data_IF_105683733497
#
_entry.id   IF_105683733497
#
_cell.length_a   1.000
_cell.length_b   1.000
_cell.length_c   1.000
_cell.angle_alpha   90.00
_cell.angle_beta   90.00
_cell.angle_gamma   90.00
#
_symmetry.space_group_name_H-M   'P 1'
#
loop_
_entity.id
_entity.type
_entity.pdbx_description
1 polymer ?
#
# COMPACT_ATOMS: atom_id res chain seq x y z
N UNK A 1 -22.72 -1.75 50.87
CA UNK A 1 -22.08 -0.85 49.72
C UNK A 1 -20.41 -1.51 49.39
N UNK A 2 -20.74 -3.16 49.96
CA UNK A 2 -19.26 -3.56 49.83
C UNK A 2 -19.30 -4.50 48.59
N UNK A 3 -20.29 -4.40 47.71
CA UNK A 3 -20.22 -5.51 46.57
C UNK A 3 -20.27 -4.49 45.70
N UNK A 4 -20.53 -3.40 45.99
CA UNK A 4 -20.16 -1.81 44.21
C UNK A 4 -18.68 -2.01 44.17
N UNK A 5 -18.11 -1.73 44.92
CA UNK A 5 -16.28 -1.51 45.27
C UNK A 5 -15.74 -2.79 43.80
N UNK A 6 -16.60 -4.01 44.99
CA UNK A 6 -15.31 -5.03 44.20
C UNK A 6 -15.98 -5.54 43.07
N UNK A 7 -17.20 -5.04 42.44
CA UNK A 7 -17.30 -4.95 40.94
C UNK A 7 -16.49 -3.91 40.13
N UNK A 8 -16.51 -2.54 40.95
CA UNK A 8 -15.83 -1.67 40.02
C UNK A 8 -14.12 -1.97 39.84
N UNK A 9 -13.43 -2.40 41.01
CA UNK A 9 -12.20 -2.86 41.29
C UNK A 9 -11.67 -4.21 39.92
N UNK A 10 -13.08 -4.89 40.10
CA UNK A 10 -12.90 -5.94 38.62
C UNK A 10 -12.65 -5.87 37.46
N UNK A 11 -14.33 -4.61 36.93
CA UNK A 11 -14.20 -4.06 35.78
C UNK A 11 -12.75 -3.31 35.24
N UNK A 12 -12.35 -2.90 36.44
CA UNK A 12 -11.23 -2.15 36.46
C UNK A 12 -9.61 -2.91 36.14
N UNK A 13 -9.59 -3.86 36.61
CA UNK A 13 -8.50 -5.54 36.50
C UNK A 13 -8.94 -5.95 35.16
N UNK A 14 -10.31 -5.99 35.06
CA UNK A 14 -10.41 -6.47 33.56
C UNK A 14 -10.02 -5.62 32.13
N UNK A 15 -10.20 -4.29 32.54
CA UNK A 15 -9.90 -3.48 31.41
C UNK A 15 -8.29 -2.78 31.65
N UNK A 16 -7.87 -2.61 32.65
CA UNK A 16 -6.63 -2.79 33.41
C UNK A 16 -5.67 -4.02 32.43
N UNK A 17 -6.09 -5.68 32.47
CA UNK A 17 -5.51 -6.43 32.35
C UNK A 17 -5.73 -6.56 30.43
N UNK A 18 -6.94 -6.25 29.90
CA UNK A 18 -6.93 -6.30 28.63
C UNK A 18 -6.15 -5.25 27.70
N UNK A 19 -5.68 -3.81 28.02
CA UNK A 19 -5.00 -3.05 27.83
C UNK A 19 -3.60 -3.44 27.83
N UNK A 20 -3.55 -4.35 29.05
CA UNK A 20 -1.96 -5.03 29.78
C UNK A 20 -1.49 -6.17 28.89
N UNK A 21 -2.65 -6.87 28.34
CA UNK A 21 -2.48 -7.83 27.55
C UNK A 21 -1.98 -7.57 26.06
N UNK A 22 -2.40 -6.54 25.58
CA UNK A 22 -1.99 -6.41 24.42
C UNK A 22 -0.70 -5.72 24.10
N UNK A 23 -0.45 -4.89 25.18
CA UNK A 23 0.85 -4.25 25.44
C UNK A 23 1.92 -5.36 25.61
N UNK A 24 1.69 -6.11 26.32
CA UNK A 24 2.64 -7.39 26.40
C UNK A 24 2.33 -8.54 25.18
N UNK A 25 1.77 -8.93 24.53
CA UNK A 25 1.48 -9.59 23.69
C UNK A 25 2.51 -8.17 22.39
N UNK A 26 2.02 -7.55 21.86
CA UNK A 26 2.72 -6.67 21.15
C UNK A 26 4.59 -6.50 21.41
N UNK A 27 5.20 -6.51 22.88
CA UNK A 27 6.21 -6.89 23.08
C UNK A 27 6.72 -7.75 22.93
N UNK A 28 5.98 -9.01 23.03
CA UNK A 28 6.53 -10.37 22.82
C UNK A 28 6.61 -11.03 21.46
N UNK A 29 5.92 -10.49 20.19
CA UNK A 29 5.94 -10.67 19.35
C UNK A 29 7.01 -9.46 18.79
N UNK A 30 7.45 -8.35 18.71
CA UNK A 30 8.20 -7.40 18.59
C UNK A 30 9.97 -8.35 19.00
N UNK A 31 9.81 -9.04 20.37
CA UNK A 31 11.00 -9.65 21.08
C UNK A 31 11.12 -11.04 20.09
N UNK A 32 10.10 -11.83 19.40
CA UNK A 32 10.42 -12.88 18.89
C UNK A 32 10.72 -12.57 17.16
N UNK A 33 10.50 -11.20 16.92
CA UNK A 33 10.51 -11.20 15.62
C UNK A 33 11.94 -10.90 15.53
N UNK A 34 12.64 -9.95 16.79
CA UNK A 34 14.02 -9.49 16.70
C UNK A 34 14.93 -11.00 17.02
N UNK A 35 14.80 -11.37 17.88
CA UNK A 35 15.65 -12.85 18.17
C UNK A 35 15.32 -13.92 16.98
N UNK A 36 14.02 -14.23 16.50
CA UNK A 36 14.19 -14.98 14.80
C UNK A 36 15.02 -14.26 13.96
N UNK A 37 15.31 -12.83 13.61
CA UNK A 37 16.16 -12.38 12.48
C UNK A 37 17.52 -12.63 13.09
N UNK A 38 17.86 -12.35 14.13
CA UNK A 38 19.27 -12.52 14.90
C UNK A 38 19.60 -13.86 15.00
N UNK A 39 18.81 -15.03 15.42
CA UNK A 39 18.98 -16.26 15.19
C UNK A 39 19.02 -16.81 13.44
N UNK A 40 18.34 -16.55 12.66
CA UNK A 40 18.32 -16.68 11.38
C UNK A 40 19.05 -15.94 10.32
N UNK A 41 20.14 -15.26 10.97
CA UNK A 41 21.08 -13.74 10.06
C UNK A 41 20.20 -13.32 9.03
N UNK A 42 18.66 -12.71 9.39
CA UNK A 42 17.90 -12.35 8.44
C UNK A 42 18.60 -11.02 8.07
N UNK A 43 19.07 -10.34 6.80
CA UNK A 43 19.56 -9.25 6.51
C UNK A 43 18.76 -7.61 6.86
N UNK A 44 19.32 -6.68 7.02
CA UNK A 44 18.31 -5.27 7.35
C UNK A 44 18.22 -4.72 5.50
N UNK A 45 18.72 -5.57 4.80
CA UNK A 45 18.57 -5.18 3.50
C UNK A 45 18.01 -6.36 2.73
N UNK A 46 17.30 -6.23 1.61
CA UNK A 46 16.96 -7.42 0.86
C UNK A 46 18.38 -7.64 -0.09
N UNK A 47 18.60 -8.91 -0.76
CA UNK A 47 19.41 -9.51 -1.11
C UNK A 47 19.32 -8.69 -2.77
N UNK A 48 20.97 -8.52 -2.81
CA UNK A 48 21.10 -7.89 -4.04
C UNK A 48 20.72 -9.06 -5.26
N UNK A 49 20.34 -8.51 -6.48
CA UNK A 49 20.01 -9.69 -7.70
C UNK A 49 21.13 -10.43 -7.91
N UNK A 50 20.91 -11.29 -7.89
CA UNK A 50 21.73 -12.54 -9.17
C UNK A 50 22.21 -11.97 -10.29
N UNK A 51 22.51 -10.90 -10.55
CA UNK A 51 23.10 -10.47 -12.42
C UNK A 51 23.55 -12.35 -12.55
N UNK A 52 23.20 -12.80 -13.82
CA UNK A 52 24.05 -13.41 -14.38
C UNK A 52 23.64 -14.98 -14.06
N UNK A 53 23.00 -15.50 -13.25
CA UNK A 53 22.31 -17.04 -12.71
C UNK A 53 21.82 -17.04 -14.22
N UNK A 54 22.28 -17.93 -15.36
CA UNK A 54 20.98 -18.17 -16.26
C UNK A 54 20.98 -19.45 -16.20
N UNK A 55 19.92 -19.67 -15.34
CA UNK A 55 19.21 -20.87 -15.14
C UNK A 55 17.61 -20.32 -16.36
N UNK A 56 18.50 -20.54 -17.45
CA UNK A 56 16.78 -20.64 -18.40
C UNK A 56 16.00 -21.03 -18.44
N UNK A 57 14.67 -20.88 -17.57
CA UNK A 57 13.59 -21.87 -17.84
C UNK A 57 13.44 -22.53 -19.39
N UNK A 58 13.29 -23.86 -18.86
CA UNK A 58 12.85 -24.94 -19.89
C UNK A 58 11.79 -24.16 -21.17
N UNK A 59 12.22 -24.30 -22.48
CA UNK A 59 11.18 -23.96 -23.61
C UNK A 59 9.57 -24.50 -23.20
N UNK A 60 9.47 -26.14 -22.82
CA UNK A 60 8.47 -26.24 -22.54
C UNK A 60 7.87 -26.02 -21.51
N UNK A 61 8.26 -25.47 -20.31
CA UNK A 61 7.54 -25.17 -19.31
C UNK A 61 7.46 -23.79 -19.84
N UNK A 62 7.79 -22.67 -20.83
CA UNK A 62 7.77 -21.25 -21.18
C UNK A 62 6.16 -21.43 -21.73
N UNK A 63 5.68 -22.35 -22.76
CA UNK A 63 4.44 -22.45 -23.12
C UNK A 63 3.42 -22.89 -21.90
N UNK A 64 3.86 -23.11 -20.81
CA UNK A 64 2.76 -22.88 -19.71
C UNK A 64 2.54 -22.29 -18.43
N UNK A 65 3.32 -21.13 -18.84
CA UNK A 65 4.02 -19.44 -18.22
C UNK A 65 2.14 -19.62 -17.90
N UNK A 66 1.55 -18.66 -16.71
CA UNK A 66 0.17 -18.15 -16.79
C UNK A 66 0.28 -16.95 -17.26
N UNK A 67 -0.47 -16.19 -18.67
CA UNK A 67 -0.21 -14.95 -18.60
C UNK A 67 -0.65 -13.78 -17.13
N UNK A 68 0.05 -13.48 -17.07
CA UNK A 68 -0.49 -12.44 -15.71
C UNK A 68 -1.59 -11.35 -16.23
N UNK A 69 -2.81 -11.61 -15.65
CA UNK A 69 -4.45 -10.70 -16.08
C UNK A 69 -3.47 -9.41 -15.86
N UNK A 70 -3.04 -8.42 -16.65
CA UNK A 70 -2.80 -7.09 -16.38
C UNK A 70 -3.54 -6.63 -16.02
N UNK A 71 -4.55 -6.61 -16.33
CA UNK A 71 -6.08 -5.93 -16.34
C UNK A 71 -6.79 -6.30 -15.25
N UNK A 72 -6.72 -6.87 -14.64
CA UNK A 72 -6.86 -7.60 -13.12
C UNK A 72 -6.82 -6.68 -11.78
N UNK A 73 -5.36 -6.51 -12.24
CA UNK A 73 -4.67 -4.96 -10.84
C UNK A 73 -4.41 -3.82 -11.85
N UNK A 74 -4.44 -3.62 -12.89
CA UNK A 74 -4.51 -2.30 -13.72
C UNK A 74 -6.09 -1.83 -13.93
N UNK A 75 -6.94 -2.85 -14.17
CA UNK A 75 -8.36 -2.35 -14.15
C UNK A 75 -8.83 -1.79 -13.14
N UNK A 76 -8.87 -2.27 -11.79
CA UNK A 76 -9.59 -1.64 -10.62
C UNK A 76 -8.68 -0.30 -10.20
N UNK A 77 -7.39 0.10 -10.84
CA UNK A 77 -7.07 1.43 -10.68
C UNK A 77 -7.17 2.47 -12.21
N UNK A 78 -7.89 1.20 -12.91
CA UNK A 78 -8.63 2.35 -14.12
C UNK A 78 -10.36 2.40 -13.94
N UNK A 79 -10.72 2.03 -12.79
CA UNK A 79 -12.14 2.10 -12.95
C UNK A 79 -12.85 3.47 -12.87
N UNK A 80 -12.88 3.85 -14.20
CA UNK A 80 -13.74 5.12 -14.25
C UNK A 80 -15.29 4.98 -14.14
N UNK A 81 -16.14 5.31 -13.24
CA UNK A 81 -17.34 4.91 -13.09
C UNK A 81 -17.95 4.53 -14.15
N UNK A 82 -18.64 3.06 -14.33
CA UNK A 82 -19.39 2.54 -15.48
C UNK A 82 -20.26 3.23 -15.61
N UNK A 83 -20.08 4.44 -16.38
CA UNK A 83 -21.58 5.19 -17.75
C UNK A 83 -22.08 3.74 -17.84
N UNK A 84 -23.35 3.58 -17.69
CA UNK A 84 -24.40 2.79 -18.21
C UNK A 84 -24.46 2.46 -19.25
N UNK A 85 -24.58 1.93 -20.51
CA UNK A 85 -24.15 1.65 -21.69
C UNK A 85 -26.01 2.24 -22.15
N UNK A 86 -25.82 3.93 -22.38
CA UNK A 86 -26.56 4.70 -23.05
C UNK A 86 -26.17 4.53 -24.51
N UNK A 87 -27.11 4.48 -25.36
CA UNK A 87 -26.98 4.69 -26.72
C UNK A 87 -26.09 5.77 -27.36
N UNK A 88 -25.28 5.71 -27.92
CA UNK A 88 -24.36 7.10 -28.58
C UNK A 88 -25.36 8.15 -29.11
N UNK A 89 -25.27 9.57 -29.07
CA UNK A 89 -25.54 10.49 -29.32
C UNK A 89 -24.82 11.47 -30.38
N UNK A 90 -25.31 11.80 -31.50
CA UNK A 90 -24.81 12.32 -32.85
C UNK A 90 -24.40 13.63 -32.61
N UNK A 91 -22.63 13.35 -32.67
CA UNK A 91 -22.30 14.52 -32.73
C UNK A 91 -22.57 15.76 -33.39
N UNK A 92 -23.29 17.07 -32.93
CA UNK A 92 -23.71 18.05 -34.30
C UNK A 92 -21.94 18.73 -33.34
N UNK A 93 -21.56 19.92 -33.68
CA UNK A 93 -20.23 20.34 -33.37
C UNK A 93 -20.72 21.45 -32.31
N UNK A 94 -20.39 21.28 -31.01
CA UNK A 94 -20.70 22.44 -30.20
C UNK A 94 -19.73 23.76 -30.42
N UNK A 95 -20.34 24.82 -30.34
CA UNK A 95 -19.47 26.43 -30.47
C UNK A 95 -18.51 26.14 -28.66
N UNK A 96 -17.14 26.57 -29.24
CA UNK A 96 -16.18 26.75 -28.08
C UNK A 96 -16.47 27.34 -27.10
N UNK A 97 -16.78 26.47 -25.98
CA UNK A 97 -17.23 27.08 -24.35
C UNK A 97 -16.11 27.79 -24.13
N UNK A 98 -16.18 29.08 -23.72
CA UNK A 98 -15.47 29.92 -23.06
C UNK A 98 -14.20 29.55 -22.01
N UNK A 99 -13.09 30.32 -21.97
CA UNK A 99 -12.25 29.41 -20.95
C UNK A 99 -12.45 29.21 -19.56
N UNK A 100 -12.27 28.39 -19.20
CA UNK A 100 -12.88 27.72 -17.42
C UNK A 100 -12.32 28.61 -16.80
N UNK A 101 -12.72 29.21 -15.81
CA UNK A 101 -12.00 30.40 -15.06
C UNK A 101 -11.16 29.85 -14.28
N UNK A 102 -9.97 29.96 -14.47
CA UNK A 102 -8.47 29.60 -13.70
C UNK A 102 -8.95 29.26 -12.03
N UNK A 103 -8.87 28.05 -11.67
CA UNK A 103 -9.18 27.51 -9.94
C UNK A 103 -8.56 28.88 -9.51
N UNK A 104 -9.32 29.23 -8.20
CA UNK A 104 -8.88 29.99 -7.29
C UNK A 104 -7.82 29.34 -6.47
N UNK A 105 -6.87 29.85 -6.00
CA UNK A 105 -5.60 29.07 -5.45
C UNK A 105 -6.25 28.91 -4.25
N UNK A 106 -6.04 27.98 -2.99
CA UNK A 106 -6.08 27.52 -1.95
C UNK A 106 -5.76 28.22 -1.24
N UNK A 107 -6.53 28.83 0.11
CA UNK A 107 -6.25 29.02 1.19
C UNK A 107 -4.79 29.66 1.83
N UNK A 108 -4.47 30.09 2.10
CA UNK A 108 -2.61 29.41 2.90
C UNK A 108 -3.24 28.56 4.16
N UNK A 109 -4.21 28.39 4.67
CA UNK A 109 -4.40 27.16 6.07
C UNK A 109 -5.46 26.75 5.49
N UNK A 110 -5.34 25.50 5.78
CA UNK A 110 -7.34 25.29 5.90
C UNK A 110 -6.86 23.47 6.60
N UNK A 111 -7.70 23.07 7.32
CA UNK A 111 -8.08 22.11 8.94
C UNK A 111 -9.46 21.75 8.36
N UNK A 112 -9.55 20.32 7.74
CA UNK A 112 -10.67 19.50 8.02
C UNK A 112 -10.69 18.93 9.65
N UNK A 113 -12.16 18.85 10.28
CA UNK A 113 -12.22 18.38 11.41
C UNK A 113 -13.55 17.18 11.53
N UNK A 114 -13.91 16.75 12.39
CA UNK A 114 -14.94 15.67 12.89
C UNK A 114 -14.58 13.85 12.41
N UNK A 115 -13.08 13.80 12.85
CA UNK A 115 -12.93 12.58 12.74
C UNK A 115 -12.73 11.94 14.10
N UNK A 116 -13.14 10.91 13.89
CA UNK A 116 -13.47 9.68 15.13
C UNK A 116 -12.09 9.32 15.01
N UNK A 117 -10.95 9.26 15.77
CA UNK A 117 -9.65 8.81 16.64
C UNK A 117 -9.66 7.60 16.80
N UNK A 118 -9.11 6.51 16.86
CA UNK A 118 -8.72 5.38 17.28
C UNK A 118 -7.30 5.31 17.34
N UNK A 119 -6.70 5.06 18.36
CA UNK A 119 -4.86 4.25 18.34
C UNK A 119 -5.02 2.99 17.65
N UNK A 120 -4.05 3.01 16.76
CA UNK A 120 -4.05 1.50 15.67
C UNK A 120 -4.03 0.28 17.05
N UNK A 121 -4.56 -0.77 17.02
CA UNK A 121 -3.85 -1.65 17.82
C UNK A 121 -2.72 -2.61 16.90
N UNK A 122 -1.89 -3.36 17.29
CA UNK A 122 -0.86 -3.45 16.57
C UNK A 122 -0.97 -4.07 15.09
N UNK A 123 -0.30 -4.01 14.83
CA UNK A 123 -0.52 -4.24 12.71
C UNK A 123 -1.21 -3.54 12.17
N UNK A 124 -2.08 -2.90 12.61
CA UNK A 124 -3.24 -2.19 12.38
C UNK A 124 -3.33 -0.98 11.52
N UNK A 125 -2.60 -0.35 10.78
CA UNK A 125 -2.39 0.82 10.48
C UNK A 125 -3.48 1.09 9.54
N UNK A 126 -3.37 0.18 8.46
CA UNK A 126 -4.31 0.25 7.41
C UNK A 126 -5.83 0.29 7.82
N UNK A 127 -6.16 -0.59 8.29
CA UNK A 127 -7.70 -0.58 9.08
C UNK A 127 -8.09 0.27 9.83
N UNK A 128 -7.13 1.01 10.39
CA UNK A 128 -7.34 2.31 11.35
C UNK A 128 -7.35 3.66 11.03
N UNK A 129 -6.49 3.62 10.04
CA UNK A 129 -6.69 5.07 9.21
C UNK A 129 -7.56 4.71 8.06
N UNK A 130 -7.95 4.06 7.68
CA UNK A 130 -9.22 3.24 6.86
C UNK A 130 -10.68 3.99 7.46
N UNK A 131 -10.61 3.35 8.82
CA UNK A 131 -12.20 3.37 9.74
C UNK A 131 -11.69 5.08 10.02
N UNK A 132 -11.03 5.63 10.00
CA UNK A 132 -10.35 7.17 10.41
C UNK A 132 -11.05 7.73 9.35
N UNK A 133 -10.51 7.83 8.50
CA UNK A 133 -11.14 8.28 7.15
C UNK A 133 -12.71 8.62 6.61
N UNK A 134 -13.44 7.08 6.91
CA UNK A 134 -14.22 6.84 6.77
C UNK A 134 -14.93 7.56 7.91
N UNK A 135 -14.67 8.09 8.77
CA UNK A 135 -15.66 8.43 10.00
C UNK A 135 -15.88 9.96 9.37
N UNK A 136 -14.92 10.57 8.67
CA UNK A 136 -15.02 12.19 8.36
C UNK A 136 -16.41 11.84 7.24
N UNK A 137 -17.10 10.84 6.63
CA UNK A 137 -18.02 11.05 5.74
C UNK A 137 -19.09 10.32 6.39
N UNK A 138 -19.18 10.40 7.76
CA UNK A 138 -20.45 10.09 8.69
C UNK A 138 -20.39 8.45 8.85
N UNK A 139 -19.53 7.38 8.72
CA UNK A 139 -19.58 6.12 8.72
C UNK A 139 -19.12 5.94 10.19
N UNK A 140 -19.80 4.95 11.12
CA UNK A 140 -19.35 4.59 12.22
C UNK A 140 -18.82 3.07 12.52
N UNK A 141 -18.71 2.54 11.39
CA UNK A 141 -17.90 1.16 12.22
C UNK A 141 -16.44 1.49 12.48
N UNK A 142 -15.81 0.82 12.92
CA UNK A 142 -14.11 1.00 14.04
C UNK A 142 -13.25 0.18 12.99
N UNK A 143 -11.92 0.71 13.71
CA UNK A 143 -10.79 -0.89 13.22
C UNK A 143 -11.33 -1.74 12.99
N UNK A 144 -12.04 -2.36 13.61
CA UNK A 144 -12.54 -4.09 14.04
C UNK A 144 -13.30 -4.31 12.64
N UNK A 145 -14.01 -3.21 12.59
CA UNK A 145 -15.02 -3.96 11.28
C UNK A 145 -14.22 -3.49 10.01
N UNK A 146 -13.44 -2.78 10.18
CA UNK A 146 -12.59 -2.30 7.98
C UNK A 146 -11.34 -4.03 9.26
N UNK A 147 -10.82 -4.44 9.87
CA UNK A 147 -9.77 -5.66 10.05
C UNK A 147 -10.49 -6.92 10.20
N UNK A 148 -11.80 -6.74 10.23
CA UNK A 148 -12.38 -8.29 9.71
C UNK A 148 -12.54 -8.16 8.12
N UNK A 149 -12.62 -7.30 7.28
CA UNK A 149 -12.57 -7.65 6.21
C UNK A 149 -11.20 -7.56 5.56
N UNK A 150 -10.39 -6.41 5.97
CA UNK A 150 -8.95 -6.38 5.36
C UNK A 150 -7.96 -7.28 5.77
N UNK A 151 -7.93 -7.75 6.84
CA UNK A 151 -7.09 -8.50 7.44
C UNK A 151 -8.08 -9.58 8.36
N UNK A 152 -8.66 -10.77 7.70
CA UNK A 152 -9.52 -11.92 8.01
C UNK A 152 -7.69 -12.84 9.02
N UNK A 153 -7.28 -12.57 8.72
CA UNK A 153 -5.73 -13.00 9.87
C UNK A 153 -4.90 -12.12 10.49
N UNK A 154 -5.44 -12.08 11.57
CA UNK A 154 -4.39 -11.21 12.25
C UNK A 154 -2.84 -11.24 12.27
N UNK A 155 -2.04 -11.85 11.68
CA UNK A 155 -0.45 -12.52 11.07
C UNK A 155 -0.35 -11.66 9.45
N UNK A 156 -1.03 -11.29 9.26
CA UNK A 156 -1.45 -10.58 8.39
C UNK A 156 -0.36 -9.29 7.93
N UNK A 157 0.63 -8.98 7.29
CA UNK A 157 1.43 -7.90 7.79
C UNK A 157 1.13 -6.66 6.41
N UNK A 158 0.49 -7.07 5.43
CA UNK A 158 0.00 -5.50 4.79
C UNK A 158 -1.41 -5.63 4.46
N UNK A 159 -1.81 -4.09 4.10
CA UNK A 159 -2.99 -4.36 3.59
C UNK A 159 -3.26 -2.72 2.03
N UNK A 160 -2.97 -3.86 1.30
CA UNK A 160 -2.85 -3.06 0.24
C UNK A 160 -4.23 -1.67 -0.36
N UNK A 161 -3.92 -0.56 -1.00
CA UNK A 161 -4.91 0.41 -1.16
C UNK A 161 -5.94 -0.54 -2.28
N UNK A 162 -5.52 -1.84 -3.19
CA UNK A 162 -6.83 -2.23 -3.51
C UNK A 162 -7.27 -3.20 -2.83
N UNK A 163 -7.40 -3.53 -1.85
CA UNK A 163 -7.79 -4.10 -0.78
C UNK A 163 -8.72 -2.93 -0.13
N UNK A 164 -8.39 -2.18 0.07
CA UNK A 164 -9.35 -1.00 0.90
C UNK A 164 -10.42 -0.38 -0.07
N UNK A 165 -10.12 -0.31 -1.61
CA UNK A 165 -11.22 0.10 -2.39
C UNK A 165 -12.05 -0.95 -2.86
N UNK A 166 -11.61 -2.51 -2.62
CA UNK A 166 -12.71 -3.24 -2.67
C UNK A 166 -13.72 -3.54 -1.34
N UNK A 167 -12.85 -3.06 -0.15
CA UNK A 167 -14.00 -2.66 0.73
C UNK A 167 -14.72 -1.57 0.24
N UNK A 168 -14.20 -0.62 0.28
CA UNK A 168 -15.00 1.00 -0.10
C UNK A 168 -15.93 0.94 -0.59
N UNK A 169 -15.93 -0.17 -1.75
CA UNK A 169 -16.94 0.12 -2.79
C UNK A 169 -18.19 -0.68 -2.47
N UNK A 170 -18.00 -2.27 -1.39
CA UNK A 170 -19.01 -2.42 -0.67
C UNK A 170 -19.65 -1.78 0.07
N UNK A 171 -19.09 -0.85 0.84
CA UNK A 171 -19.98 0.33 1.63
C UNK A 171 -20.77 1.41 0.75
N UNK A 172 -20.17 1.87 -0.56
CA UNK A 172 -21.30 2.71 -1.08
C UNK A 172 -20.67 3.62 -1.02
N UNK A 173 -18.57 3.93 -1.26
CA UNK A 173 -17.83 4.88 -1.56
C UNK A 173 -17.16 4.51 -2.16
N UNK A 174 -16.47 5.90 -2.89
CA UNK A 174 -15.19 5.26 -4.20
C UNK A 174 -14.16 6.10 -4.20
N UNK A 175 -13.26 5.23 -4.70
CA UNK A 175 -11.81 6.27 -4.08
C UNK A 175 -11.20 6.53 -5.66
N UNK A 176 -10.06 7.29 -5.63
CA UNK A 176 -8.96 7.10 -6.17
C UNK A 176 -7.64 7.13 -6.23
N UNK A 177 -6.73 6.11 -6.38
CA UNK A 177 -5.45 5.39 -5.91
C UNK A 177 -4.38 5.89 -7.08
N UNK A 178 -3.87 6.98 -6.41
CA UNK A 178 -2.76 7.52 -7.55
C UNK A 178 -1.27 7.67 -6.93
N UNK A 179 -0.32 8.39 -7.77
CA UNK A 179 1.13 8.02 -7.47
C UNK A 179 1.14 9.91 -7.48
N UNK A 180 2.58 9.89 -7.30
CA UNK A 180 3.07 11.11 -7.50
C UNK A 180 2.39 12.67 -6.99
N UNK A 181 1.73 12.19 -5.89
CA UNK A 181 1.60 13.59 -5.18
C UNK A 181 2.49 14.33 -4.66
N UNK A 182 2.27 15.40 -4.15
CA UNK A 182 2.78 16.70 -3.85
C UNK A 182 2.22 17.73 -2.92
N UNK A 183 2.63 18.85 -1.86
CA UNK A 183 2.10 19.28 -1.65
C UNK A 183 0.94 19.97 -1.88
N UNK A 184 1.33 20.71 -2.88
CA UNK A 184 0.29 21.22 -3.85
C UNK A 184 -1.13 20.57 -4.34
N UNK A 185 -1.19 19.37 -4.14
CA UNK A 185 -2.33 18.27 -4.35
C UNK A 185 -3.10 18.23 -3.38
N UNK A 186 -2.30 17.33 -2.34
CA UNK A 186 -2.81 17.81 -0.94
C UNK A 186 -3.52 18.92 -0.38
N UNK A 187 -2.69 19.89 -0.66
CA UNK A 187 -3.73 20.94 0.00
C UNK A 187 -4.89 21.35 -1.27
N UNK A 188 -4.85 21.10 -2.05
CA UNK A 188 -5.92 21.25 -3.40
C UNK A 188 -7.08 20.55 -2.48
N UNK A 189 -6.66 19.44 -1.99
CA UNK A 189 -7.72 18.33 -2.01
C UNK A 189 -8.21 18.79 -0.40
N UNK A 190 -7.50 19.15 0.43
CA UNK A 190 -8.21 19.35 1.44
C UNK A 190 -9.09 20.75 1.79
N UNK A 191 -8.11 21.79 0.97
CA UNK A 191 -8.65 23.02 0.53
C UNK A 191 -10.10 22.38 0.16
N UNK A 192 -10.57 21.49 -0.64
CA UNK A 192 -11.60 21.12 -0.67
C UNK A 192 -12.75 20.29 -0.48
N UNK A 193 -12.20 19.76 0.90
CA UNK A 193 -13.31 19.10 1.96
C UNK A 193 -12.87 17.63 1.85
N UNK A 194 -11.25 17.69 1.05
CA UNK A 194 -11.54 15.58 0.88
C UNK A 194 -10.22 15.84 2.06
N UNK A 195 -9.91 14.91 2.36
CA UNK A 195 -9.14 14.08 4.03
C UNK A 195 -8.39 13.02 2.56
N UNK A 196 -6.88 13.18 2.96
CA UNK A 196 -6.16 12.61 1.66
C UNK A 196 -5.27 11.51 2.52
N UNK A 197 -5.91 10.14 2.48
CA UNK A 197 -4.92 8.86 2.72
C UNK A 197 -3.77 8.63 2.19
N UNK A 198 -2.60 8.89 2.80
CA UNK A 198 -1.46 8.29 1.98
C UNK A 198 -0.36 7.27 3.09
N UNK A 199 0.51 6.57 1.71
CA UNK A 199 1.08 5.71 2.19
C UNK A 199 2.62 5.85 2.14
N UNK A 200 3.36 5.82 3.47
CA UNK A 200 4.58 6.51 3.78
C UNK A 200 5.74 5.65 4.29
N UNK A 201 6.91 5.37 4.42
CA UNK A 201 7.68 5.04 4.95
C UNK A 201 8.13 5.76 6.40
N UNK A 202 7.85 5.12 7.52
CA UNK A 202 8.48 5.12 8.79
C UNK A 202 9.64 4.97 9.01
N UNK A 203 10.56 5.81 9.94
CA UNK A 203 11.81 5.33 10.39
C UNK A 203 11.56 5.74 11.89
N UNK A 204 11.69 4.79 12.72
CA UNK A 204 12.08 5.35 14.18
C UNK A 204 12.91 5.89 14.68
N UNK A 205 13.02 7.04 15.31
CA UNK A 205 14.39 7.39 16.19
C UNK A 205 15.00 6.52 17.39
N UNK A 206 16.32 6.02 17.56
CA UNK A 206 16.97 5.76 18.30
C UNK A 206 16.69 5.79 19.63
N UNK A 207 15.67 7.11 19.81
CA UNK A 207 14.97 7.46 21.16
C UNK A 207 13.68 6.68 21.58
N UNK A 208 13.31 6.60 20.38
CA UNK A 208 11.50 6.03 20.52
C UNK A 208 11.49 4.68 21.15
N UNK A 209 11.97 3.85 21.61
CA UNK A 209 12.29 2.79 22.91
C UNK A 209 12.29 1.58 21.19
N UNK A 210 12.26 0.19 21.96
CA UNK A 210 12.37 -0.94 20.91
C UNK A 210 11.14 -1.40 20.37
N UNK A 211 10.43 -0.32 20.15
CA UNK A 211 9.10 0.05 19.62
C UNK A 211 9.07 -0.50 17.69
N UNK A 212 10.63 -0.13 17.43
CA UNK A 212 10.56 0.74 16.40
C UNK A 212 12.51 0.59 15.96
N UNK A 213 12.41 -0.29 15.84
CA UNK A 213 14.58 -0.82 15.14
C UNK A 213 14.15 -0.34 13.88
N UNK A 214 13.24 -0.49 13.43
CA UNK A 214 13.34 -1.12 11.65
C UNK A 214 12.27 0.44 10.83
N UNK A 215 12.81 -0.09 9.47
CA UNK A 215 11.69 0.92 8.83
C UNK A 215 10.72 0.17 8.34
N UNK A 216 9.41 0.26 8.46
CA UNK A 216 7.96 -0.05 7.95
C UNK A 216 7.22 0.76 7.21
N UNK A 217 6.05 0.25 6.69
CA UNK A 217 5.08 1.05 5.87
C UNK A 217 3.93 1.70 7.01
N UNK A 218 3.45 2.51 6.57
CA UNK A 218 2.47 3.18 7.23
C UNK A 218 1.14 3.86 6.50
N UNK A 219 0.18 3.87 6.96
CA UNK A 219 -1.26 4.70 6.43
C UNK A 219 -1.29 5.67 7.58
N UNK A 220 -1.46 7.20 7.23
CA UNK A 220 -1.97 8.24 8.24
C UNK A 220 -2.87 9.18 6.83
N UNK A 221 -3.75 9.75 7.84
CA UNK A 221 -4.85 10.43 6.59
C UNK A 221 -4.40 12.34 7.15
N UNK A 222 -3.73 12.81 5.84
CA UNK A 222 -3.71 14.49 5.93
C UNK A 222 -4.83 15.05 5.79
N UNK A 223 -5.20 15.92 6.56
CA UNK A 223 -6.48 16.66 7.09
C UNK A 223 -6.11 17.98 7.31
N UNK A 224 -5.19 18.96 7.02
CA UNK A 224 -4.77 20.32 7.12
C UNK A 224 -3.37 20.54 6.76
N UNK A 225 -3.47 21.59 6.63
CA UNK A 225 -2.29 22.44 6.47
C UNK A 225 -1.97 23.87 6.86
N UNK A 226 -0.55 24.67 6.45
CA UNK A 226 -0.71 25.77 7.18
C UNK A 226 0.82 26.13 6.68
N UNK A 227 0.69 26.96 5.65
CA UNK A 227 1.72 27.48 4.63
C UNK A 227 2.53 28.74 5.59
N UNK A 228 2.19 28.93 6.38
CA UNK A 228 3.33 30.31 7.20
C UNK A 228 4.11 29.56 7.99
N UNK A 229 3.66 28.27 8.58
CA UNK A 229 4.82 27.22 9.22
C UNK A 229 5.24 25.89 8.50
N UNK A 230 4.62 25.86 7.27
CA UNK A 230 5.32 24.59 6.22
C UNK A 230 4.72 22.89 6.49
N UNK A 231 3.67 22.97 7.21
CA UNK A 231 3.23 21.99 7.73
C UNK A 231 2.03 21.16 6.86
N UNK A 232 2.00 20.34 7.45
CA UNK A 232 0.71 19.21 7.53
C UNK A 232 0.15 19.20 8.95
N UNK A 233 -1.02 18.80 8.72
CA UNK A 233 -1.91 18.57 10.30
C UNK A 233 -2.20 16.56 9.78
N UNK A 234 -1.80 15.54 10.11
CA UNK A 234 -2.03 14.45 10.07
C UNK A 234 -2.79 13.77 11.29
N UNK A 235 -4.13 12.35 10.74
CA UNK A 235 -4.45 12.06 11.76
C UNK A 235 -3.80 10.34 11.62
N UNK A 236 -2.57 10.34 12.72
CA UNK A 236 -1.86 9.56 12.54
C UNK A 236 -2.09 8.33 13.57
N UNK A 237 -2.57 7.11 13.30
CA UNK A 237 -3.10 6.42 13.84
C UNK A 237 -2.24 5.83 15.10
N UNK A 238 -0.75 5.55 14.78
CA UNK A 238 0.17 5.26 15.42
C UNK A 238 0.74 6.61 16.27
N UNK A 239 0.89 7.76 15.71
CA UNK A 239 1.70 9.26 16.50
C UNK A 239 0.62 9.45 17.20
N UNK A 240 -0.53 10.29 16.63
CA UNK A 240 -1.44 10.54 17.38
C UNK A 240 -2.46 11.16 16.66
N UNK A 241 -3.40 11.65 17.03
CA UNK A 241 -4.28 12.84 16.74
C UNK A 241 -3.64 14.31 16.22
N UNK A 242 -3.98 15.05 15.42
CA UNK A 242 -3.22 16.30 14.79
C UNK A 242 -1.95 16.19 14.91
N UNK A 243 -1.45 14.72 14.44
CA UNK A 243 0.07 14.91 14.07
C UNK A 243 0.41 15.94 13.28
N UNK A 244 1.58 16.92 13.78
CA UNK A 244 1.87 17.76 12.87
C UNK A 244 3.21 17.75 12.23
N UNK A 245 3.38 17.86 11.20
CA UNK A 245 5.13 17.07 10.30
C UNK A 245 5.28 18.37 9.41
N UNK A 246 6.19 19.04 9.19
CA UNK A 246 6.84 20.03 8.10
C UNK A 246 6.24 18.89 6.76
N UNK A 247 6.31 20.00 6.08
CA UNK A 247 6.22 19.58 4.42
C UNK A 247 7.06 18.32 3.69
N UNK A 248 8.39 19.05 4.21
CA UNK A 248 10.03 18.30 4.00
C UNK A 248 9.44 17.62 4.35
N UNK A 249 9.16 16.93 5.56
CA UNK A 249 9.33 15.44 6.46
C UNK A 249 8.43 14.75 5.77
N UNK A 250 6.97 14.55 5.30
CA UNK A 250 5.74 14.23 4.83
C UNK A 250 6.19 13.96 3.64
N UNK A 251 6.96 14.60 2.69
CA UNK A 251 7.35 14.70 1.66
C UNK A 251 8.67 13.51 1.39
N UNK A 252 9.64 14.01 2.67
CA UNK A 252 10.73 12.30 2.28
C UNK A 252 10.60 11.15 2.86
N UNK A 253 8.92 11.17 3.65
CA UNK A 253 8.70 9.59 4.22
C UNK A 253 7.92 9.03 3.49
N UNK A 254 6.84 10.10 2.40
CA UNK A 254 5.66 9.60 1.61
C UNK A 254 6.63 9.03 -0.01
N UNK A 255 8.19 9.25 -0.27
CA UNK A 255 8.87 8.52 -1.22
C UNK A 255 8.91 7.44 -1.54
N UNK A 256 9.08 6.71 -0.15
CA UNK A 256 9.31 4.88 -0.01
C UNK A 256 8.02 4.31 -0.85
N UNK A 257 6.89 5.30 -0.97
CA UNK A 257 5.54 4.63 -1.42
C UNK A 257 5.25 5.30 -2.64
N UNK A 258 6.66 5.99 -3.62
CA UNK A 258 5.55 6.42 -4.97
C UNK A 258 5.22 7.79 -4.83
N UNK A 259 5.08 8.06 -3.82
CA UNK A 259 3.73 9.29 -3.05
C UNK A 259 2.28 9.34 -3.45
N UNK A 260 2.35 8.04 -3.34
CA UNK A 260 1.06 7.03 -3.41
C UNK A 260 0.17 7.81 -2.64
N UNK A 261 -1.37 7.91 -3.09
CA UNK A 261 -2.33 8.89 -2.07
C UNK A 261 -3.39 7.98 -2.81
N UNK A 262 -4.55 7.93 -1.97
CA UNK A 262 -5.65 7.65 -1.67
C UNK A 262 -6.73 8.65 -1.54
N UNK A 263 -7.52 8.91 -2.50
CA UNK A 263 -9.03 10.30 -2.43
C UNK A 263 -10.28 9.48 -1.47
N UNK A 264 -10.98 9.26 -0.90
CA UNK A 264 -12.07 8.81 -0.19
C UNK A 264 -13.22 9.68 -0.45
N UNK A 265 -14.11 9.24 -0.64
CA UNK A 265 -15.41 9.75 -0.81
C UNK A 265 -16.78 9.33 -1.14
N UNK A 266 -17.90 9.86 -0.49
CA UNK A 266 -19.46 8.49 -0.87
C UNK A 266 -19.38 8.74 -2.60
N UNK A 267 -19.98 7.71 -2.53
CA UNK A 267 -20.15 7.25 -4.32
C UNK A 267 -21.22 8.02 -4.90
N UNK A 268 -20.92 8.86 -6.14
CA UNK A 268 -21.81 9.60 -6.90
C UNK A 268 -21.22 10.65 -7.74
N UNK A 269 -22.63 10.78 -9.00
CA UNK A 269 -21.81 11.25 -9.89
C UNK A 269 -20.76 12.59 -10.37
N UNK A 270 -21.70 13.61 -9.11
CA UNK A 270 -21.04 14.91 -8.53
C UNK A 270 -19.82 15.19 -7.97
N UNK A 271 -19.59 14.35 -6.75
CA UNK A 271 -18.31 14.22 -6.16
C UNK A 271 -17.08 13.44 -7.58
N UNK A 272 -17.29 12.48 -7.94
CA UNK A 272 -16.68 11.60 -9.41
C UNK A 272 -16.03 12.89 -9.65
N UNK A 273 -16.73 13.71 -10.87
CA UNK A 273 -16.25 14.79 -11.95
C UNK A 273 -15.46 15.77 -10.98
N UNK A 274 -16.00 16.17 -9.72
CA UNK A 274 -14.75 17.01 -8.54
C UNK A 274 -13.82 16.53 -8.46
N UNK A 275 -13.42 15.35 -7.72
CA UNK A 275 -12.61 14.79 -7.67
C UNK A 275 -11.69 14.36 -8.92
N UNK A 276 -11.75 13.99 -9.43
CA UNK A 276 -11.23 14.04 -11.13
C UNK A 276 -10.62 14.82 -12.03
N UNK A 277 -11.28 16.72 -11.36
CA UNK A 277 -11.65 17.78 -11.70
C UNK A 277 -9.90 18.25 -11.03
N UNK A 278 -10.03 17.83 -9.36
CA UNK A 278 -9.48 18.30 -8.44
C UNK A 278 -7.51 17.26 -8.54
N UNK A 279 -7.73 15.86 -9.16
CA UNK A 279 -6.69 15.05 -9.62
C UNK A 279 -5.99 16.00 -11.05
N UNK A 280 -7.06 16.18 -11.62
CA UNK A 280 -6.08 16.72 -13.19
C UNK A 280 -5.76 15.94 -13.62
N UNK A 281 -3.89 16.07 -14.48
CA UNK A 281 -3.27 15.73 -15.43
C UNK A 281 -3.22 14.07 -14.33
N UNK A 282 -3.59 13.92 -13.26
CA UNK A 282 -3.47 12.62 -12.22
C UNK A 282 -4.95 11.73 -12.46
N UNK A 283 -5.70 12.89 -13.11
CA UNK A 283 -6.80 11.85 -13.19
C UNK A 283 -6.76 10.64 -14.27
N UNK A 284 -6.02 10.82 -15.17
CA UNK A 284 -5.32 9.73 -16.39
C UNK A 284 -4.47 8.95 -15.67
N UNK A 285 -4.89 7.56 -15.65
CA UNK A 285 -3.75 7.17 -15.06
C UNK A 285 -2.50 6.41 -15.29
N UNK A 286 -1.96 6.57 -17.13
CA UNK A 286 -0.93 6.42 -17.70
C UNK A 286 -0.02 7.62 -17.74
N UNK A 287 -0.78 8.85 -17.61
CA UNK A 287 -0.21 10.28 -17.76
C UNK A 287 0.52 10.26 -15.98
N UNK A 288 -0.43 10.03 -15.19
CA UNK A 288 0.18 9.78 -13.58
C UNK A 288 1.18 9.19 -13.08
N UNK A 289 1.43 7.72 -14.30
CA UNK A 289 2.67 7.44 -13.72
C UNK A 289 4.05 7.40 -14.93
N UNK A 290 3.53 8.81 -16.18
CA UNK A 290 4.61 9.48 -16.58
C UNK A 290 5.20 10.19 -16.23
N UNK A 291 4.95 10.89 -15.25
CA UNK A 291 5.03 12.02 -14.85
C UNK A 291 5.39 11.79 -13.26
N UNK A 292 4.85 10.52 -12.56
CA UNK A 292 5.88 9.81 -11.51
C UNK A 292 7.36 9.27 -12.16
N UNK A 293 7.72 8.92 -12.98
CA UNK A 293 8.51 8.05 -13.81
C UNK A 293 9.84 9.26 -13.84
N UNK A 294 9.17 10.57 -14.27
CA UNK A 294 10.00 11.55 -14.48
C UNK A 294 10.73 12.24 -13.70
N UNK A 295 9.82 12.41 -12.63
CA UNK A 295 9.83 12.50 -11.39
C UNK A 295 11.07 12.14 -10.37
N UNK A 296 10.98 10.20 -10.06
CA UNK A 296 12.07 9.47 -9.67
C UNK A 296 13.01 9.42 -10.58
N UNK A 297 13.11 9.33 -11.88
CA UNK A 297 14.35 9.75 -12.30
C UNK A 297 15.18 10.86 -12.26
N UNK A 298 14.50 11.87 -11.96
CA UNK A 298 15.19 12.88 -11.51
C UNK A 298 15.72 13.27 -9.94
N UNK A 299 15.07 12.31 -9.22
CA UNK A 299 15.13 11.86 -7.88
C UNK A 299 16.65 11.17 -7.58
N UNK A 300 16.84 9.88 -8.88
CA UNK A 300 17.86 9.48 -8.81
C UNK A 300 19.13 10.11 -8.98
N UNK A 301 19.03 11.67 -9.47
CA UNK A 301 20.18 12.11 -10.10
C UNK A 301 20.90 12.93 -8.86
N UNK A 302 20.03 13.00 -7.44
CA UNK A 302 20.50 14.22 -6.17
C UNK A 302 20.20 13.79 -5.11
N UNK A 303 19.41 12.25 -5.20
CA UNK A 303 19.39 11.57 -3.94
C UNK A 303 20.50 10.77 -3.73
N UNK A 304 21.12 10.59 -2.25
CA UNK A 304 22.08 9.73 -1.87
C UNK A 304 21.03 8.15 -1.09
N UNK A 305 22.02 7.19 -0.41
CA UNK A 305 21.88 6.30 0.28
C UNK A 305 20.38 6.04 0.16
N UNK A 306 19.43 5.63 1.23
CA UNK A 306 18.29 4.77 1.06
C UNK A 306 17.49 5.13 0.45
N UNK A 307 17.35 6.71 0.61
CA UNK A 307 16.60 7.96 -0.29
C UNK A 307 16.90 7.65 -2.11
N UNK A 308 17.99 7.45 -2.32
CA UNK A 308 18.81 7.02 -3.78
C UNK A 308 17.64 5.54 -3.88
N UNK A 309 18.14 4.69 -3.29
CA UNK A 309 17.45 2.99 -3.05
C UNK A 309 15.83 3.08 -3.27
N UNK A 310 14.79 4.06 -2.95
CA UNK A 310 13.52 4.64 -3.07
C UNK A 310 13.29 5.22 -4.36
N UNK A 311 13.90 6.16 -4.93
CA UNK A 311 13.81 6.92 -6.40
C UNK A 311 14.17 5.61 -6.96
N UNK A 312 15.11 4.50 -7.16
CA UNK A 312 15.40 3.64 -8.18
C UNK A 312 13.80 2.81 -7.69
N UNK A 313 13.77 2.49 -6.78
CA UNK A 313 12.29 1.98 -6.89
C UNK A 313 11.19 2.28 -7.16
N UNK A 314 11.00 3.53 -6.94
CA UNK A 314 9.92 4.25 -7.93
C UNK A 314 10.04 4.31 -9.04
N UNK A 315 11.29 4.47 -9.82
CA UNK A 315 11.61 4.29 -11.16
C UNK A 315 11.14 2.96 -11.99
N UNK A 316 11.57 1.75 -10.87
CA UNK A 316 10.63 0.74 -11.42
C UNK A 316 9.55 0.51 -11.34
N UNK A 317 9.07 0.99 -9.72
CA UNK A 317 7.35 0.97 -10.22
C UNK A 317 6.47 1.65 -11.12
N UNK A 318 6.84 2.66 -11.73
CA UNK A 318 6.36 3.89 -12.59
C UNK A 318 6.43 2.62 -14.19
N UNK A 319 8.12 2.45 -14.07
CA UNK A 319 8.27 1.41 -15.65
C UNK A 319 7.12 0.34 -15.47
N UNK A 320 7.04 -0.36 -14.58
CA UNK A 320 6.07 -1.04 -14.77
C UNK A 320 4.83 -0.72 -14.41
N UNK A 321 4.06 -0.06 -14.06
CA UNK A 321 2.44 0.44 -14.82
C UNK A 321 2.79 1.10 -15.89
N UNK A 322 3.76 1.59 -16.93
CA UNK A 322 3.53 1.50 -17.97
C UNK A 322 4.15 0.17 -18.92
N UNK A 323 4.74 -0.83 -18.27
CA UNK A 323 5.05 -2.00 -18.92
C UNK A 323 6.41 -2.17 -19.76
N UNK A 324 6.79 -1.02 -19.34
CA UNK A 324 8.29 -1.53 -19.22
C UNK A 324 9.07 -2.32 -18.33
N UNK A 325 8.61 -3.58 -18.70
CA UNK A 325 9.38 -4.91 -17.41
C UNK A 325 10.52 -4.84 -17.63
N UNK A 326 11.20 -4.86 -18.50
CA UNK A 326 12.70 -4.80 -18.73
C UNK A 326 13.31 -3.72 -17.79
N UNK A 327 12.85 -2.87 -17.98
CA UNK A 327 13.37 -1.02 -17.54
C UNK A 327 13.18 -0.83 -15.80
N UNK A 328 11.86 -1.92 -15.79
CA UNK A 328 11.72 -1.63 -14.17
C UNK A 328 12.70 -2.93 -13.58
N UNK A 329 12.86 -4.58 -13.88
CA UNK A 329 13.94 -4.99 -13.50
C UNK A 329 15.22 -4.80 -13.08
N UNK A 330 15.28 -3.88 -14.19
CA UNK A 330 17.11 -3.13 -14.19
C UNK A 330 16.91 -2.06 -12.76
N UNK A 331 15.49 -1.29 -12.87
CA UNK A 331 15.37 -0.13 -12.07
C UNK A 331 15.13 -1.24 -9.99
N UNK A 332 14.41 -1.73 -10.70
CA UNK A 332 14.52 -2.83 -8.97
C UNK A 332 16.10 -3.35 -8.64
N UNK A 333 16.63 -3.58 -9.59
CA UNK A 333 17.93 -4.09 -9.39
C UNK A 333 19.13 -3.15 -8.38
N UNK A 334 18.94 -1.45 -9.62
CA UNK A 334 19.58 -0.71 -8.40
C UNK A 334 19.49 -0.12 -7.56
N UNK A 335 17.37 -0.31 -7.10
CA UNK A 335 17.48 0.00 -6.02
C UNK A 335 17.99 -1.34 -4.79
N UNK A 336 17.69 -2.51 -5.24
CA UNK A 336 18.86 -3.75 -4.48
C UNK A 336 20.02 -3.05 -4.14
N UNK A 337 21.31 -2.84 -4.88
CA UNK A 337 22.16 -2.59 -4.86
C UNK A 337 22.72 -1.76 -3.81
N UNK A 338 21.63 -0.44 -4.18
CA UNK A 338 21.83 0.40 -2.84
C UNK A 338 21.43 0.29 -1.77
N UNK A 339 20.10 -0.63 -1.39
CA UNK A 339 20.03 -0.85 0.10
C UNK A 339 18.63 -0.68 0.13
N UNK A 340 17.85 -1.63 -0.43
CA UNK A 340 16.00 -1.35 0.23
C UNK A 340 15.99 -1.98 1.75
N UNK A 341 15.23 -1.47 2.42
CA UNK A 341 15.08 -2.38 4.19
C UNK A 341 13.88 -3.61 2.81
N UNK A 342 14.35 -4.58 4.17
CA UNK A 342 13.55 -6.17 3.80
C UNK A 342 12.41 -5.81 3.64
N UNK A 343 11.31 -5.21 4.52
CA UNK A 343 10.49 -4.98 4.30
C UNK A 343 9.83 -4.18 3.36
N UNK A 344 10.38 -3.81 2.37
CA UNK A 344 10.08 -3.19 1.45
C UNK A 344 8.89 -3.79 0.24
N UNK A 345 9.29 -5.70 0.56
CA UNK A 345 8.27 -6.18 -0.28
C UNK A 345 7.44 -7.04 0.61
N UNK A 346 7.17 -6.67 1.98
CA UNK A 346 6.13 -7.40 2.41
C UNK A 346 5.03 -6.01 2.18
N UNK A 347 4.85 -4.69 1.39
CA UNK A 347 3.86 -4.06 0.82
C UNK A 347 3.60 -3.51 -0.73
N UNK A 348 5.06 -3.59 -1.29
CA UNK A 348 5.14 -3.89 -2.65
C UNK A 348 5.84 -4.30 -3.53
N UNK A 349 4.92 -5.43 -4.14
CA UNK A 349 5.42 -6.03 -5.03
C UNK A 349 6.01 -6.17 -6.45
N UNK A 350 6.05 -4.79 -6.67
CA UNK A 350 6.21 -4.30 -8.28
C UNK A 350 7.43 -5.50 -8.77
N UNK A 351 8.76 -5.57 -8.04
CA UNK A 351 9.82 -6.29 -8.50
C UNK A 351 9.77 -7.37 -8.34
N UNK A 352 9.04 -8.13 -7.55
CA UNK A 352 7.92 -9.80 -8.40
C UNK A 352 7.43 -10.13 -9.34
N UNK A 353 6.44 -8.64 -9.99
CA UNK A 353 5.93 -8.58 -11.21
C UNK A 353 7.06 -8.76 -12.58
N UNK A 354 7.82 -7.69 -12.39
CA UNK A 354 8.95 -7.23 -13.38
C UNK A 354 9.63 -8.32 -13.30
N UNK A 355 10.02 -9.20 -12.66
CA UNK A 355 11.44 -10.09 -13.14
C UNK A 355 10.35 -11.54 -13.02
N UNK A 356 9.18 -11.43 -13.11
CA UNK A 356 8.44 -12.74 -13.75
C UNK A 356 8.17 -12.14 -15.19
N UNK A 357 7.89 -11.45 -15.43
CA UNK A 357 7.57 -10.80 -17.24
C UNK A 357 8.94 -11.02 -17.66
N UNK A 358 10.03 -10.63 -17.60
CA UNK A 358 11.10 -11.04 -17.94
C UNK A 358 11.76 -12.39 -17.74
N UNK A 359 11.28 -13.45 -17.40
CA UNK A 359 11.47 -14.75 -17.24
C UNK A 359 12.56 -14.87 -15.93
N UNK A 360 12.80 -13.60 -14.86
CA UNK A 360 13.86 -14.09 -14.12
C UNK A 360 13.02 -14.78 -13.22
N UNK A 361 12.54 -15.84 -13.23
CA UNK A 361 11.77 -16.35 -11.77
C UNK A 361 12.37 -17.04 -10.75
N UNK A 362 14.11 -17.03 -10.84
CA UNK A 362 15.01 -17.29 -10.09
C UNK A 362 14.93 -16.06 -8.81
N UNK A 363 14.83 -14.82 -9.11
CA UNK A 363 15.16 -13.93 -8.59
C UNK A 363 13.89 -13.31 -8.20
N UNK A 364 12.36 -14.27 -8.52
CA UNK A 364 11.13 -13.94 -7.70
C UNK A 364 10.96 -15.15 -6.63
N UNK A 365 11.85 -16.66 -6.46
CA UNK A 365 11.82 -17.07 -5.78
C UNK A 365 12.59 -16.63 -4.37
N UNK A 366 13.74 -16.15 -4.84
CA UNK A 366 15.14 -16.28 -4.09
C UNK A 366 14.22 -15.24 -3.11
N UNK A 367 13.52 -13.87 -4.01
CA UNK A 367 13.12 -12.38 -3.11
C UNK A 367 12.12 -12.37 -2.57
N UNK A 368 11.18 -13.28 -2.85
CA UNK A 368 9.78 -13.89 -2.03
C UNK A 368 10.03 -14.85 -0.77
N UNK A 369 11.46 -16.13 -0.91
CA UNK A 369 11.94 -16.64 -0.15
C UNK A 369 12.16 -15.78 1.08
N UNK A 370 13.52 -14.84 0.72
CA UNK A 370 14.18 -14.08 1.49
C UNK A 370 13.07 -13.47 2.05
N UNK A 371 11.93 -12.93 1.86
CA UNK A 371 10.22 -11.99 2.59
C UNK A 371 9.98 -12.84 3.37
N UNK A 372 9.14 -14.38 2.90
CA UNK A 372 8.84 -15.52 3.90
C UNK A 372 9.38 -15.36 5.36
N UNK A 373 10.93 -15.84 4.95
CA UNK A 373 11.94 -16.47 5.65
C UNK A 373 12.10 -14.89 6.91
N UNK A 374 11.89 -13.88 6.66
CA UNK A 374 12.26 -12.12 7.60
C UNK A 374 11.76 -12.41 8.05
N UNK A 375 10.31 -13.47 8.91
CA UNK A 375 9.54 -13.07 9.79
C UNK A 375 9.26 -14.46 10.67
N UNK A 376 9.20 -14.81 11.51
CA UNK A 376 8.27 -15.90 12.40
C UNK A 376 7.22 -16.83 12.29
N UNK A 377 6.16 -15.37 11.46
CA UNK A 377 4.86 -15.68 11.33
C UNK A 377 4.47 -14.64 9.66
N UNK A 378 5.32 -15.65 8.92
CA UNK A 378 4.83 -14.87 7.75
C UNK A 378 3.70 -14.68 7.11
N UNK A 379 2.34 -14.26 7.52
CA UNK A 379 1.69 -13.73 6.88
C UNK A 379 1.83 -12.40 6.12
N UNK A 380 2.26 -13.24 4.74
CA UNK A 380 2.76 -12.42 3.15
C UNK A 380 2.41 -13.11 2.18
N UNK A 381 0.37 -13.28 2.02
CA UNK A 381 0.26 -14.16 0.98
C UNK A 381 0.49 -14.25 -0.53
N UNK A 382 1.16 -12.87 -0.91
CA UNK A 382 1.24 -12.26 -1.74
C UNK A 382 3.13 -12.62 -2.64
N UNK A 383 3.97 -13.07 -1.37
CA UNK A 383 5.16 -13.55 -1.62
C UNK A 383 4.92 -15.12 -1.80
N UNK A 384 3.79 -15.86 -0.83
CA UNK A 384 3.60 -17.12 -1.36
C UNK A 384 2.55 -16.97 -3.01
N UNK A 385 1.82 -16.72 -2.89
CA UNK A 385 1.65 -16.24 -4.38
C UNK A 385 2.51 -16.24 -5.86
N UNK A 386 3.45 -15.43 -5.20
CA UNK A 386 4.36 -14.93 -6.45
C UNK A 386 5.62 -15.85 -6.57
N UNK A 387 5.93 -16.29 -5.38
CA UNK A 387 6.98 -17.97 -5.57
C UNK A 387 5.96 -19.20 -6.35
N UNK A 388 4.93 -19.41 -5.84
CA UNK A 388 3.79 -20.22 -6.76
C UNK A 388 4.35 -20.12 -8.25
N UNK A 389 3.64 -18.54 -8.76
CA UNK A 389 3.80 -18.47 -9.91
C UNK A 389 5.37 -18.90 -10.74
N UNK A 390 6.60 -18.15 -10.01
CA UNK A 390 7.94 -18.69 -10.31
C UNK A 390 8.29 -20.30 -10.48
N UNK A 391 7.82 -21.32 -9.15
CA UNK A 391 7.85 -22.27 -9.47
C UNK A 391 7.18 -23.02 -9.91
N UNK A 392 5.85 -22.69 -10.57
CA UNK A 392 5.30 -23.66 -11.50
C UNK A 392 5.93 -23.07 -13.31
N UNK A 393 6.27 -21.97 -13.18
CA UNK A 393 7.35 -21.57 -14.53
C UNK A 393 8.02 -22.31 -14.66
N UNK A 394 8.37 -22.70 -13.92
CA UNK A 394 9.91 -24.07 -13.82
C UNK A 394 9.21 -25.72 -13.85
N UNK A 395 8.22 -25.87 -13.72
CA UNK A 395 7.33 -26.97 -13.38
C UNK A 395 7.36 -27.53 -12.50
N UNK A 396 7.40 -27.14 -11.51
CA UNK A 396 7.56 -27.66 -9.66
C UNK A 396 6.56 -27.41 -9.61
N UNK A 397 5.19 -27.87 -9.82
CA UNK A 397 3.88 -27.77 -9.71
C UNK A 397 3.45 -28.06 -8.32
N UNK A 398 4.26 -28.93 -7.90
CA UNK A 398 3.71 -29.29 -6.37
C UNK A 398 3.74 -28.85 -5.54
N UNK A 399 5.00 -28.11 -5.59
CA UNK A 399 5.56 -27.39 -4.83
C UNK A 399 4.52 -25.31 -5.07
N UNK A 400 4.36 -24.93 -6.18
CA UNK A 400 3.48 -23.54 -6.56
C UNK A 400 2.05 -24.28 -5.73
N UNK A 401 1.55 -25.28 -5.78
CA UNK A 401 0.23 -25.21 -4.97
C UNK A 401 0.28 -26.19 -3.67
N UNK A 402 1.15 -25.84 -3.06
CA UNK A 402 1.77 -25.75 -1.56
C UNK A 402 1.79 -24.21 -1.05
N UNK A 403 2.49 -23.30 -2.08
CA UNK A 403 2.70 -21.96 -2.15
C UNK A 403 0.78 -21.24 -1.73
N UNK A 404 0.19 -21.34 -3.43
CA UNK A 404 -1.10 -21.18 -2.99
C UNK A 404 -2.15 -21.88 -2.23
N UNK A 405 -1.78 -22.67 -1.39
CA UNK A 405 -2.83 -23.35 -0.46
C UNK A 405 -2.43 -22.33 1.06
N UNK A 406 -1.13 -22.61 0.72
CA UNK A 406 -0.79 -21.28 2.49
C UNK A 406 -1.09 -19.74 1.95
N UNK A 407 -1.06 -18.92 0.70
CA UNK A 407 -1.44 -18.05 0.77
C UNK A 407 -3.28 -17.92 0.63
N UNK A 408 -3.41 -19.03 0.55
CA UNK A 408 -5.11 -19.26 0.87
C UNK A 408 -5.04 -18.79 2.25
N UNK A 409 -4.70 -19.79 2.72
CA UNK A 409 -4.25 -19.81 4.34
C UNK A 409 -4.03 -18.20 5.03
N UNK A 410 -3.73 -17.70 4.39
CA UNK A 410 -3.09 -16.57 4.79
C UNK A 410 -4.23 -15.10 4.53
N UNK A 411 -4.58 -15.43 3.50
CA UNK A 411 -5.57 -14.32 2.82
C UNK A 411 -7.17 -15.10 2.47
N UNK A 412 -7.84 -15.63 2.94
CA UNK A 412 -8.80 -16.14 2.07
C UNK A 412 -9.73 -16.06 0.81
N UNK A 413 -9.15 -14.56 1.01
CA UNK A 413 -9.92 -13.32 0.45
C UNK A 413 -9.01 -13.56 -1.19
N UNK A 414 -7.75 -13.86 -1.29
CA UNK A 414 -6.75 -14.22 -2.22
C UNK A 414 -7.57 -14.96 -3.60
N UNK A 415 -7.86 -13.98 -4.55
CA UNK A 415 -8.72 -14.27 -5.67
C UNK A 415 -7.12 -14.97 -6.64
N UNK A 416 -6.35 -14.57 -6.41
CA UNK A 416 -4.75 -15.15 -7.41
C UNK A 416 -4.87 -16.29 -7.61
N UNK A 417 -4.52 -16.85 -5.98
CA UNK A 417 -3.74 -18.28 -5.62
C UNK A 417 -5.17 -19.24 -5.76
N UNK A 418 -6.51 -18.84 -5.12
CA UNK A 418 -7.98 -19.56 -5.90
C UNK A 418 -7.86 -19.72 -7.55
N UNK A 419 -7.67 -19.02 -8.24
CA UNK A 419 -7.41 -18.95 -9.40
C UNK A 419 -6.74 -20.31 -10.22
N UNK A 420 -5.90 -19.53 -9.33
CA UNK A 420 -4.37 -20.57 -9.62
C UNK A 420 -4.68 -22.13 -9.22
N UNK A 421 -5.06 -22.64 -8.52
CA UNK A 421 -5.64 -23.84 -7.76
C UNK A 421 -6.61 -24.51 -8.69
N UNK A 422 -7.52 -23.15 -8.91
CA UNK A 422 -8.88 -24.11 -9.51
C UNK A 422 -8.11 -24.08 -11.05
N UNK A 423 -7.54 -23.48 -12.23
CA UNK A 423 -7.02 -23.99 -13.19
C UNK A 423 -5.71 -25.33 -13.09
N UNK A 424 -5.29 -25.65 -11.60
CA UNK A 424 -4.75 -26.22 -11.74
C UNK A 424 -4.99 -27.65 -11.38
N UNK A 425 -6.86 -27.61 -10.85
CA UNK A 425 -7.50 -29.05 -10.78
C UNK A 425 -7.62 -29.00 -9.33
N UNK A 426 -6.84 -28.26 -8.45
CA UNK A 426 -6.69 -28.82 -7.09
C UNK A 426 -8.06 -27.94 -6.13
N UNK A 427 -8.83 -27.01 -6.61
CA UNK A 427 -10.28 -26.29 -6.47
C UNK A 427 -11.44 -26.45 -7.40
N UNK A 428 -12.25 -26.42 -6.93
CA UNK A 428 -13.62 -26.54 -7.77
C UNK A 428 -13.75 -25.36 -8.82
#
# INVERSE_FOLDING_TARGET
MASGVLGLIALALAGFGYVFDDRIQARLDEWQAERFRAENNVPEVLPTAMVGASNAPNPAALSAVPALDDAAELGVLQIAPTAAAGAAPSVTPAASAPPAASPTPPPSSHLLTGFRYEKQKFNNCGPASLALNLSYWGWQGTQEDTAAFLKPISDDKNVSPIEMYNYLTSLGYDAYIRVNGDVALLKRFIAAGYPVLVEKGLQCAPNEGSRCSDWFGHYSTVVGYDDATQTFVTQDTFRGPDYVQTYAEVMRNWRAFNYLFVVIFPAGPGRDAEVQRLLGAAADLQQNYTEALARARAETETLTERDLAFAWFNVGTNRQYLRDYAGAAEAFDRAREVGLPFRMVWYQFGPYRAYYNVLRFQDVIDLSTAAINSTPKPGLEEAYYWRGLALEAYGRGLEAVEDYKVALEKNPRDLESREALKRLGYLP
#
